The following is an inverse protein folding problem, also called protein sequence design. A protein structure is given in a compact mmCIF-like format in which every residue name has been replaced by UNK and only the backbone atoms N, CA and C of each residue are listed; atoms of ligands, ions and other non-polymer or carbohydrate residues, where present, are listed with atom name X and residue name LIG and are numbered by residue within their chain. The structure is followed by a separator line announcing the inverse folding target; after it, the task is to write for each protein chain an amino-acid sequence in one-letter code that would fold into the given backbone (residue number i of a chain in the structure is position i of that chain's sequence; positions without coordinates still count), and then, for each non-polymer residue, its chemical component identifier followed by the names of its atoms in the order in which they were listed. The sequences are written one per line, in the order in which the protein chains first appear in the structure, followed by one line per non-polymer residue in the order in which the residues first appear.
data_IF_560456217939
#
_entry.id   IF_560456217939
#
_cell.length_a   1.000
_cell.length_b   1.000
_cell.length_c   1.000
_cell.angle_alpha   90.00
_cell.angle_beta   90.00
_cell.angle_gamma   90.00
#
_symmetry.space_group_name_H-M   'P 1'
#
loop_
_entity.id
_entity.type
_entity.pdbx_description
1 polymer ?
#
# COMPACT_ATOMS: atom_id res chain seq x y z
N UNK A 1 8.63 2.33 -16.43
CA UNK A 1 7.96 3.04 -15.53
C UNK A 1 8.09 4.60 -16.06
N UNK A 2 6.73 5.35 -16.61
CA UNK A 2 7.05 6.60 -17.21
C UNK A 2 7.43 7.47 -15.94
N UNK A 3 8.40 8.76 -16.22
CA UNK A 3 9.31 9.57 -15.56
C UNK A 3 8.49 10.43 -14.80
N UNK A 4 7.09 10.65 -15.23
CA UNK A 4 6.13 11.64 -14.35
C UNK A 4 5.73 10.46 -13.08
N UNK A 5 6.04 9.00 -13.10
CA UNK A 5 5.70 8.31 -12.06
C UNK A 5 7.10 8.49 -10.96
N UNK A 6 8.32 9.15 -11.21
CA UNK A 6 9.38 9.21 -10.27
C UNK A 6 8.39 10.54 -9.78
N UNK A 7 8.47 11.63 -10.67
CA UNK A 7 8.21 12.99 -9.84
C UNK A 7 7.11 12.82 -8.65
N UNK A 8 6.48 12.35 -9.11
CA UNK A 8 5.05 12.07 -8.28
C UNK A 8 5.35 11.51 -6.87
N UNK A 9 5.87 10.14 -6.65
CA UNK A 9 6.73 9.53 -5.68
C UNK A 9 7.83 10.52 -5.01
N UNK A 10 8.51 11.25 -5.70
CA UNK A 10 9.34 12.10 -5.07
C UNK A 10 8.78 13.88 -4.49
N UNK A 11 7.54 14.36 -4.87
CA UNK A 11 6.85 14.99 -5.18
C UNK A 11 5.46 14.75 -3.55
N UNK A 12 6.21 13.75 -3.37
CA UNK A 12 4.40 13.23 -2.49
C UNK A 12 5.05 13.56 -0.95
N UNK A 13 3.76 14.28 -0.45
CA UNK A 13 4.12 14.91 1.14
C UNK A 13 3.22 13.88 1.76
N UNK A 14 2.78 12.99 1.58
CA UNK A 14 2.19 11.30 2.22
C UNK A 14 2.43 10.90 1.75
N UNK A 15 2.09 9.22 2.06
CA UNK A 15 2.33 7.99 1.35
C UNK A 15 1.40 7.81 -0.11
N UNK A 16 1.85 7.77 -1.21
CA UNK A 16 1.26 8.02 -2.56
C UNK A 16 1.29 5.84 -2.80
N UNK A 17 0.34 5.58 -3.65
CA UNK A 17 0.13 4.71 -4.09
C UNK A 17 -0.47 5.09 -5.74
N UNK A 18 0.52 4.52 -6.66
CA UNK A 18 -0.11 4.73 -8.01
C UNK A 18 -0.46 3.06 -8.96
N UNK A 19 -1.71 3.53 -9.01
CA UNK A 19 -2.71 2.45 -10.36
C UNK A 19 -1.92 2.43 -11.47
N UNK A 20 -1.46 1.06 -12.14
CA UNK A 20 -0.99 0.84 -13.23
C UNK A 20 -1.94 -0.23 -14.22
N UNK A 21 -2.17 0.48 -15.31
CA UNK A 21 -2.97 -0.16 -16.01
C UNK A 21 -1.88 -1.50 -16.59
N UNK A 22 -2.96 -2.65 -16.71
CA UNK A 22 -2.24 -3.93 -17.97
C UNK A 22 -0.81 -4.41 -17.01
N UNK A 23 -0.75 -4.56 -15.63
CA UNK A 23 0.71 -5.34 -14.90
C UNK A 23 1.19 -6.48 -15.33
N UNK A 24 2.11 -6.62 -15.38
CA UNK A 24 2.83 -8.10 -15.54
C UNK A 24 3.86 -8.42 -14.46
N UNK A 25 3.92 -9.61 -14.14
CA UNK A 25 4.68 -10.09 -12.95
C UNK A 25 4.32 -10.31 -11.61
N UNK A 26 3.21 -9.74 -11.53
CA UNK A 26 2.36 -9.96 -10.12
C UNK A 26 1.27 -10.74 -10.24
N UNK A 27 1.29 -11.42 -8.97
CA UNK A 27 0.22 -12.80 -8.55
C UNK A 27 -1.78 -12.43 -9.02
N UNK A 28 -2.25 -12.75 -10.06
CA UNK A 28 -3.59 -13.06 -11.03
C UNK A 28 -4.41 -12.74 -9.63
N UNK A 29 -4.69 -12.70 -8.13
CA UNK A 29 -5.62 -12.33 -7.03
C UNK A 29 -4.92 -11.27 -6.69
N UNK A 30 -3.92 -10.55 -6.91
CA UNK A 30 -3.44 -8.99 -6.57
C UNK A 30 -4.16 -8.37 -7.75
N UNK A 31 -4.21 -8.60 -8.88
CA UNK A 31 -4.80 -8.01 -10.65
C UNK A 31 -6.35 -7.78 -10.41
N UNK A 32 -6.72 -6.21 -10.08
CA UNK A 32 -8.06 -6.43 -10.24
C UNK A 32 -8.61 -6.07 -11.84
N UNK A 33 -9.79 -6.35 -11.62
CA UNK A 33 -10.88 -6.37 -13.43
C UNK A 33 -10.40 -5.28 -14.30
N UNK A 34 -9.71 -5.75 -15.49
CA UNK A 34 -9.40 -4.98 -16.29
C UNK A 34 -7.44 -4.88 -16.19
N UNK A 35 -6.97 -5.44 -15.39
CA UNK A 35 -5.45 -5.80 -15.79
C UNK A 35 -4.72 -4.89 -14.87
N UNK A 36 -5.30 -3.85 -13.81
CA UNK A 36 -4.47 -2.91 -13.21
C UNK A 36 -3.83 -3.07 -11.91
N UNK A 37 -2.99 -2.74 -11.37
CA UNK A 37 -2.46 -2.81 -9.79
C UNK A 37 -2.34 -1.59 -9.14
N UNK A 38 -2.31 -1.09 -7.88
CA UNK A 38 -1.50 -0.24 -6.92
C UNK A 38 -0.38 -0.89 -6.28
N UNK A 39 0.45 0.13 -6.86
CA UNK A 39 1.61 -0.28 -6.31
C UNK A 39 2.41 0.80 -5.79
N UNK A 40 2.78 0.88 -4.79
CA UNK A 40 3.49 1.63 -3.39
C UNK A 40 5.11 1.60 -3.47
N UNK A 41 5.90 2.45 -3.31
CA UNK A 41 7.15 2.87 -2.61
C UNK A 41 6.91 2.81 -1.32
N UNK A 42 7.44 2.04 -0.33
CA UNK A 42 7.16 2.07 0.93
C UNK A 42 8.26 3.03 1.44
N UNK A 43 7.86 4.13 2.26
CA UNK A 43 9.37 5.34 3.28
C UNK A 43 9.43 4.37 4.59
N UNK A 44 8.58 3.99 4.97
CA UNK A 44 9.28 2.99 6.75
C UNK A 44 10.24 2.23 6.78
N UNK A 45 11.34 2.80 7.16
CA UNK A 45 12.46 2.09 6.78
C UNK A 45 12.55 0.41 7.28
N UNK A 46 11.16 0.05 8.58
CA UNK A 46 11.38 -1.28 8.70
C UNK A 46 10.55 -2.11 7.70
N UNK A 47 9.56 -1.36 6.93
CA UNK A 47 8.76 -2.26 5.34
C UNK A 47 10.04 -1.91 4.36
N UNK A 48 10.84 -1.13 4.18
CA UNK A 48 12.34 -0.94 3.26
C UNK A 48 12.61 -2.73 3.94
N UNK A 49 13.73 -2.24 4.58
CA UNK A 49 14.27 -4.16 5.31
C UNK A 49 13.66 -4.63 5.45
N UNK A 50 12.32 -5.49 5.31
CA UNK A 50 11.49 -6.50 5.54
C UNK A 50 11.06 -7.04 3.60
N UNK A 51 10.87 -6.00 3.07
CA UNK A 51 10.77 -6.02 1.54
C UNK A 51 12.14 -6.76 0.82
N UNK A 52 13.51 -6.22 1.26
CA UNK A 52 14.67 -6.26 0.46
C UNK A 52 15.72 -7.46 1.00
N UNK A 53 15.30 -8.03 2.25
CA UNK A 53 15.24 -9.30 2.85
C UNK A 53 14.52 -10.65 2.30
N UNK A 54 13.10 -10.26 2.12
CA UNK A 54 12.50 -11.29 1.54
C UNK A 54 12.46 -11.40 -0.16
N UNK A 55 13.46 -10.51 -0.75
CA UNK A 55 14.00 -10.38 -1.88
C UNK A 55 12.66 -9.88 -2.75
N UNK A 56 11.29 -9.62 -2.43
CA UNK A 56 10.01 -9.96 -3.33
C UNK A 56 9.18 -8.60 -2.75
N UNK A 57 8.59 -8.36 -3.60
CA UNK A 57 7.28 -7.42 -3.49
C UNK A 57 6.39 -7.92 -2.05
N UNK A 58 5.57 -6.84 -1.59
CA UNK A 58 4.23 -7.51 -0.32
C UNK A 58 3.32 -7.14 -1.04
N UNK A 59 2.29 -8.02 -0.82
CA UNK A 59 1.05 -7.40 -1.35
C UNK A 59 0.46 -6.82 0.07
N UNK A 60 -0.50 -5.60 0.25
CA UNK A 60 -0.58 -5.01 1.65
C UNK A 60 -2.43 -4.68 1.35
N UNK A 61 -2.86 -4.79 2.21
CA UNK A 61 -4.19 -4.54 2.56
C UNK A 61 -3.98 -3.36 3.85
N UNK A 62 -5.28 -2.57 3.84
CA UNK A 62 -5.47 -2.13 5.15
C UNK A 62 -6.13 -3.18 6.63
N UNK A 63 -5.16 -3.43 7.77
CA UNK A 63 -5.69 -4.26 8.77
C UNK A 63 -6.73 -3.90 9.11
N UNK A 64 -8.37 -4.22 8.51
CA UNK A 64 -9.51 -3.66 8.78
C UNK A 64 -10.41 -5.10 8.06
N UNK A 65 -11.23 -5.83 9.04
CA UNK A 65 -12.71 -6.39 8.12
C UNK A 65 -12.95 -5.75 7.17
N UNK A 66 -13.15 -6.54 5.69
CA UNK A 66 -14.10 -5.73 4.82
C UNK A 66 -15.66 -5.20 5.39
N UNK A 67 -15.37 -4.00 5.00
CA UNK A 67 -16.58 -3.38 5.13
C UNK A 67 -16.46 -2.14 6.54
N UNK A 68 -15.37 -2.36 7.56
CA UNK A 68 -15.35 -2.05 8.50
C UNK A 68 -14.22 -0.60 8.08
N UNK A 69 -14.37 0.77 9.58
CA UNK A 69 -13.25 1.23 9.40
C UNK A 69 -11.62 1.03 8.80
N UNK A 70 -10.75 1.71 8.81
CA UNK A 70 -9.34 1.44 8.72
C UNK A 70 -8.61 1.80 10.08
N UNK A 71 -7.95 1.28 10.73
CA UNK A 71 -7.30 1.30 12.24
C UNK A 71 -6.56 2.40 11.88
N UNK A 72 -6.74 3.37 12.71
CA UNK A 72 -6.00 4.31 13.17
C UNK A 72 -3.98 4.17 13.19
N UNK A 73 -4.57 2.97 14.73
CA UNK A 73 -3.61 2.84 14.97
C UNK A 73 -3.25 0.93 15.37
N UNK A 74 -2.61 0.54 15.96
CA UNK A 74 -2.23 -0.69 16.30
C UNK A 74 -3.45 -1.15 17.34
N UNK A 75 -3.94 -0.37 18.07
CA UNK A 75 -5.00 -0.05 19.69
C UNK A 75 -6.03 -0.94 18.66
N UNK A 76 -6.38 0.29 17.95
CA UNK A 76 -7.63 -0.09 16.91
C UNK A 76 -7.73 -1.01 15.75
N UNK A 77 -7.09 -1.72 15.89
CA UNK A 77 -6.63 -3.10 15.23
C UNK A 77 -8.00 -4.16 15.86
N UNK A 78 -8.65 -4.82 15.14
CA UNK A 78 -9.80 -6.03 15.89
C UNK A 78 -9.04 -6.89 15.86
N UNK A 79 -9.60 -7.83 17.39
CA UNK A 79 -9.62 -8.99 17.81
C UNK A 79 -8.90 -10.27 16.83
N UNK A 80 -10.42 -10.18 16.33
CA UNK A 80 -10.46 -11.03 14.45
C UNK A 80 -9.40 -11.08 14.15
N UNK A 81 -8.58 -9.76 13.74
CA UNK A 81 -7.61 -10.11 12.77
C UNK A 81 -6.43 -10.36 13.37
N UNK A 82 -6.21 -9.68 14.77
CA UNK A 82 -4.83 -10.02 15.39
C UNK A 82 -4.66 -11.62 16.01
N UNK A 83 -6.13 -12.43 16.21
CA UNK A 83 -6.05 -14.06 16.41
C UNK A 83 -6.09 -14.82 14.82
N UNK A 84 -5.73 -13.93 14.15
CA UNK A 84 -6.33 -14.76 12.94
C UNK A 84 -5.33 -14.53 11.74
N UNK A 85 -4.12 -14.10 11.93
CA UNK A 85 -2.79 -13.83 11.13
C UNK A 85 -1.66 -14.87 11.72
N UNK A 86 -0.86 -15.45 11.57
CA UNK A 86 0.17 -16.05 11.90
C UNK A 86 1.56 -15.37 12.85
N UNK A 87 1.25 -14.28 12.39
CA UNK A 87 2.48 -13.45 13.34
C UNK A 87 1.96 -11.70 13.02
N UNK A 88 1.83 -11.24 14.42
CA UNK A 88 2.08 -9.84 14.27
C UNK A 88 3.23 -9.13 14.87
N UNK A 89 3.50 -8.45 14.10
CA UNK A 89 5.58 -8.23 14.47
C UNK A 89 5.37 -6.94 15.64
N UNK A 90 5.83 -6.94 16.85
CA UNK A 90 6.19 -6.85 18.26
C UNK A 90 6.94 -5.30 17.66
N UNK A 91 6.74 -4.05 16.66
CA UNK A 91 7.09 -3.12 16.67
C UNK A 91 6.02 -1.69 16.07
N UNK A 92 6.41 -0.74 16.93
CA UNK A 92 5.44 0.61 17.31
C UNK A 92 4.11 -0.09 17.45
N UNK A 93 3.93 -1.09 18.21
CA UNK A 93 2.58 -1.39 18.84
C UNK A 93 1.79 -0.38 19.62
N UNK A 94 2.68 0.43 20.67
CA UNK A 94 2.20 1.93 21.08
C UNK A 94 1.96 2.94 20.64
N UNK A 95 2.18 3.38 19.78
CA UNK A 95 2.43 4.98 18.93
C UNK A 95 1.01 5.19 19.04
N UNK A 96 0.71 6.07 19.10
CA UNK A 96 -0.96 6.89 18.36
C UNK A 96 -0.06 7.46 17.25
N UNK A 97 -0.25 6.76 16.02
CA UNK A 97 -0.14 7.40 14.79
C UNK A 97 -1.62 7.98 14.16
N UNK A 98 -1.57 9.37 13.95
CA UNK A 98 -2.22 9.38 13.02
C UNK A 98 -2.31 9.91 11.74
N UNK A 99 -1.49 8.38 10.90
CA UNK A 99 -1.27 8.68 9.59
C UNK A 99 -2.49 9.40 8.41
N UNK A 100 -1.85 10.13 7.61
CA UNK A 100 -3.16 10.51 6.50
C UNK A 100 -2.85 9.68 6.30
N UNK A 101 -4.39 9.55 5.39
CA UNK A 101 -4.41 8.26 4.24
C UNK A 101 -4.11 8.50 3.13
N UNK A 102 -3.21 7.56 2.48
CA UNK A 102 -2.45 7.40 1.31
C UNK A 102 -2.91 8.21 0.30
N UNK A 103 -2.41 9.03 -0.83
CA UNK A 103 -2.71 9.62 -2.18
C UNK A 103 -3.04 8.38 -3.30
N UNK A 104 -4.41 8.37 -3.64
CA UNK A 104 -3.91 7.24 -4.77
C UNK A 104 -3.93 7.80 -6.14
N UNK A 105 -3.34 7.60 -6.39
CA UNK A 105 -3.40 8.41 -8.59
C UNK A 105 -3.35 7.29 -8.81
N UNK A 106 -4.36 7.06 -10.53
CA UNK A 106 -3.83 6.32 -11.49
C UNK A 106 -3.42 6.87 -12.83
N UNK A 107 -2.34 6.58 -12.91
CA UNK A 107 -1.50 6.38 -14.59
C UNK A 107 -2.15 5.52 -15.59
N UNK A 108 -2.30 6.12 -16.52
CA UNK A 108 -2.87 5.48 -17.34
C UNK A 108 -1.87 5.17 -18.66
N UNK A 109 -1.90 4.41 -19.72
CA UNK A 109 -1.03 4.57 -20.67
C UNK A 109 -0.82 5.61 -22.06
N UNK A 110 -1.97 6.42 -21.87
CA UNK A 110 -2.12 7.34 -22.90
C UNK A 110 -1.58 8.85 -22.26
N UNK A 111 -0.96 8.75 -20.70
CA UNK A 111 -0.10 9.78 -20.01
C UNK A 111 -1.25 10.37 -19.32
N UNK A 112 -2.98 10.33 -19.31
CA UNK A 112 -3.77 10.76 -18.34
C UNK A 112 -3.84 10.37 -16.93
N UNK A 113 -3.85 11.54 -16.06
CA UNK A 113 -3.61 11.54 -14.54
C UNK A 113 -4.76 11.30 -14.16
N UNK A 114 -5.51 10.38 -13.34
CA UNK A 114 -6.60 10.32 -12.40
C UNK A 114 -6.15 10.53 -11.25
N UNK A 115 -6.54 11.36 -10.21
CA UNK A 115 -6.83 11.43 -8.67
C UNK A 115 -7.99 10.52 -8.12
N UNK A 116 -7.87 9.68 -7.26
CA UNK A 116 -9.14 8.78 -6.35
C UNK A 116 -9.02 9.63 -5.02
N UNK A 117 -7.74 9.99 -4.20
CA UNK A 117 -8.10 10.46 -3.32
C UNK A 117 -6.48 10.83 -2.71
#
# INVERSE_FOLDING_TARGET
MPEIAWDLIESADRPLTLIYDKVKGIAPNAIAKGGSCGIRLAKDTFCQQLIQRLGKPIISTSANVSGEETPKDFRSISDTILKGVDFVVNYRQNEATSQKSSNIIKLKNNGEIKIIR
#
